data_IF_066631418729
#
_entry.id   IF_066631418729
#
_cell.length_a   1.000
_cell.length_b   1.000
_cell.length_c   1.000
_cell.angle_alpha   90.00
_cell.angle_beta   90.00
_cell.angle_gamma   90.00
#
_symmetry.space_group_name_H-M   'P 1'
#
loop_
_entity.id
_entity.type
_entity.pdbx_description
1 polymer ?
#
# COMPACT_ATOMS: atom_id res chain seq x y z
N UNK A 1 -5.95 -18.96 -21.58
CA UNK A 1 -5.85 -17.56 -20.54
C UNK A 1 -4.86 -16.95 -20.81
N UNK A 2 -5.02 -15.60 -21.41
CA UNK A 2 -3.96 -14.37 -21.46
C UNK A 2 -3.84 -14.04 -19.91
N UNK A 3 -2.43 -13.69 -19.78
CA UNK A 3 -1.87 -13.70 -18.58
C UNK A 3 -0.42 -12.75 -18.44
N UNK A 4 -0.07 -12.39 -17.87
CA UNK A 4 1.77 -11.65 -16.86
C UNK A 4 1.64 -12.86 -16.65
N UNK A 5 2.73 -13.81 -17.34
CA UNK A 5 3.45 -14.93 -17.00
C UNK A 5 4.94 -14.91 -16.37
N UNK A 6 5.36 -15.19 -15.05
CA UNK A 6 6.67 -15.11 -14.56
C UNK A 6 7.11 -16.72 -14.97
N UNK A 7 7.70 -16.99 -15.84
CA UNK A 7 8.51 -18.23 -16.11
C UNK A 7 10.01 -18.44 -15.30
N UNK A 8 10.63 -17.84 -14.99
CA UNK A 8 11.75 -17.00 -14.16
C UNK A 8 11.76 -16.33 -13.21
N UNK A 9 12.67 -15.98 -11.93
CA UNK A 9 12.87 -14.41 -11.70
C UNK A 9 12.63 -13.36 -12.16
N UNK A 10 11.95 -12.21 -11.85
CA UNK A 10 12.05 -11.36 -12.46
C UNK A 10 10.92 -10.25 -13.18
N UNK A 11 10.88 -9.87 -14.47
CA UNK A 11 9.75 -9.41 -15.08
C UNK A 11 8.30 -10.19 -15.60
N UNK A 12 7.68 -10.53 -15.28
CA UNK A 12 6.78 -11.30 -15.93
C UNK A 12 6.35 -10.65 -17.68
N UNK A 13 5.93 -11.43 -18.48
CA UNK A 13 6.22 -11.37 -19.92
C UNK A 13 4.20 -11.67 -20.22
N UNK A 14 3.76 -10.76 -21.41
CA UNK A 14 2.23 -11.19 -21.84
C UNK A 14 2.20 -12.68 -22.59
N UNK A 15 1.85 -13.81 -21.61
CA UNK A 15 1.61 -14.70 -22.36
C UNK A 15 0.23 -15.90 -22.18
N UNK A 16 0.57 -16.92 -23.03
CA UNK A 16 -0.41 -17.95 -22.31
C UNK A 16 -0.30 -18.81 -21.30
N UNK A 17 -1.23 -18.84 -20.32
CA UNK A 17 -1.62 -19.80 -19.08
C UNK A 17 -2.75 -20.39 -19.14
N UNK A 18 -2.91 -21.88 -18.75
CA UNK A 18 -3.67 -22.96 -18.62
C UNK A 18 -4.44 -21.99 -17.58
N UNK A 19 -6.07 -22.19 -18.02
CA UNK A 19 -6.99 -21.66 -17.49
C UNK A 19 -7.20 -22.36 -16.08
N UNK A 20 -7.60 -21.62 -14.81
CA UNK A 20 -7.52 -22.39 -13.73
C UNK A 20 -8.99 -22.61 -13.48
N UNK A 21 -8.94 -24.18 -12.72
CA UNK A 21 -10.52 -24.64 -12.66
C UNK A 21 -11.23 -24.74 -10.98
N UNK A 22 -12.24 -23.92 -10.81
CA UNK A 22 -12.34 -24.22 -10.09
C UNK A 22 -12.48 -25.64 -8.92
N UNK A 23 -12.57 -25.91 -7.81
CA UNK A 23 -12.40 -27.16 -6.90
C UNK A 23 -13.31 -27.36 -5.46
N UNK A 24 -13.12 -27.77 -4.72
CA UNK A 24 -14.11 -27.63 -3.07
C UNK A 24 -14.07 -26.24 -2.27
N UNK A 25 -12.90 -26.04 -2.72
CA UNK A 25 -12.29 -24.65 -1.82
C UNK A 25 -12.49 -23.57 -2.43
N UNK A 26 -12.28 -23.60 -3.83
CA UNK A 26 -11.75 -22.69 -4.55
C UNK A 26 -12.87 -22.29 -5.91
N UNK A 27 -13.18 -20.74 -6.10
CA UNK A 27 -13.63 -20.45 -6.99
C UNK A 27 -12.79 -19.94 -8.31
N UNK A 28 -13.48 -19.98 -9.68
CA UNK A 28 -12.87 -18.74 -10.59
C UNK A 28 -13.27 -17.69 -10.78
N UNK A 29 -12.56 -16.44 -10.56
CA UNK A 29 -13.00 -14.92 -11.02
C UNK A 29 -12.84 -14.95 -11.90
N UNK A 30 -13.36 -13.87 -12.92
CA UNK A 30 -13.32 -13.09 -13.87
C UNK A 30 -12.60 -11.70 -13.18
N UNK A 31 -11.12 -11.78 -14.16
CA UNK A 31 -11.04 -10.46 -13.57
C UNK A 31 -11.22 -9.33 -14.49
N UNK A 32 -11.30 -8.15 -14.10
CA UNK A 32 -11.86 -6.76 -14.41
C UNK A 32 -10.61 -5.88 -14.79
N UNK A 33 -9.99 -5.98 -13.62
CA UNK A 33 -8.52 -5.05 -13.43
C UNK A 33 -7.41 -6.02 -12.26
N UNK A 34 -6.40 -5.51 -12.36
CA UNK A 34 -5.24 -6.34 -11.18
C UNK A 34 -4.87 -5.20 -10.90
N UNK A 35 -4.05 -5.10 -9.41
CA UNK A 35 -3.77 -3.83 -9.01
C UNK A 35 -1.92 -4.67 -9.13
N UNK A 36 -0.98 -3.27 -9.47
CA UNK A 36 0.63 -3.58 -9.62
C UNK A 36 0.96 -2.90 -8.32
N UNK A 37 1.59 -3.76 -7.22
CA UNK A 37 2.31 -3.00 -6.34
C UNK A 37 3.41 -3.29 -5.89
N UNK A 38 4.52 -2.67 -5.20
CA UNK A 38 6.05 -2.91 -4.84
C UNK A 38 6.23 -4.38 -4.20
N UNK A 39 5.32 -4.86 -3.66
CA UNK A 39 5.27 -6.06 -3.39
C UNK A 39 5.27 -7.35 -4.77
N UNK A 40 4.40 -6.93 -5.67
CA UNK A 40 4.72 -7.82 -6.43
C UNK A 40 5.99 -7.98 -7.06
N UNK A 41 6.37 -6.42 -7.15
CA UNK A 41 8.31 -6.71 -7.99
C UNK A 41 9.17 -7.71 -6.82
N UNK A 42 8.55 -7.56 -5.57
CA UNK A 42 9.50 -8.53 -4.26
C UNK A 42 9.10 -9.60 -4.58
N UNK A 43 8.31 -9.94 -4.72
CA UNK A 43 8.06 -11.26 -5.37
C UNK A 43 8.36 -11.73 -6.16
N UNK A 44 8.02 -11.43 -7.49
CA UNK A 44 8.59 -11.48 -9.01
C UNK A 44 10.57 -12.08 -8.81
N UNK A 45 10.71 -10.58 -7.91
CA UNK A 45 12.37 -10.94 -7.77
C UNK A 45 12.62 -11.83 -6.64
N UNK A 46 12.13 -12.42 -6.49
CA UNK A 46 12.69 -13.74 -5.35
C UNK A 46 12.73 -12.64 -3.66
N UNK A 47 12.89 -11.76 -3.79
CA UNK A 47 12.81 -11.49 -2.52
C UNK A 47 11.84 -11.26 -1.37
N UNK A 48 10.56 -11.45 -1.70
CA UNK A 48 9.88 -11.31 -0.69
C UNK A 48 9.90 -12.28 0.51
N UNK A 49 9.72 -11.79 1.99
CA UNK A 49 10.04 -12.41 3.37
C UNK A 49 8.70 -13.50 3.07
N UNK A 50 7.71 -14.45 2.07
CA UNK A 50 6.76 -14.93 2.38
C UNK A 50 7.42 -15.92 1.26
N UNK A 51 8.35 -15.98 0.82
CA UNK A 51 8.72 -16.68 -0.14
C UNK A 51 9.22 -16.89 -1.37
N UNK A 52 9.71 -17.85 -2.12
CA UNK A 52 9.83 -17.38 -3.76
C UNK A 52 8.38 -18.15 -4.43
N UNK A 53 7.93 -17.01 -5.30
CA UNK A 53 6.61 -17.89 -6.02
C UNK A 53 6.70 -19.55 -7.04
N UNK A 54 6.18 -20.38 -6.85
CA UNK A 54 6.39 -21.32 -8.09
C UNK A 54 6.60 -21.18 -9.38
N UNK A 55 7.07 -21.78 -10.17
CA UNK A 55 7.38 -21.50 -11.92
C UNK A 55 6.95 -22.63 -12.49
N UNK A 56 6.20 -22.29 -13.63
CA UNK A 56 5.90 -21.11 -13.83
C UNK A 56 4.53 -20.22 -13.13
N UNK A 57 4.63 -19.68 -12.64
CA UNK A 57 3.17 -18.68 -12.16
C UNK A 57 2.33 -17.00 -13.16
N UNK A 58 1.67 -17.19 -12.97
CA UNK A 58 0.94 -15.75 -13.24
C UNK A 58 1.24 -14.92 -11.98
N UNK A 59 1.38 -13.48 -12.19
CA UNK A 59 1.65 -12.70 -11.24
C UNK A 59 0.82 -12.11 -10.76
N UNK A 60 0.80 -11.10 -9.99
CA UNK A 60 -0.19 -10.14 -9.40
C UNK A 60 -1.35 -11.13 -7.91
N UNK A 61 -1.09 -10.05 -6.89
CA UNK A 61 -1.84 -10.64 -5.56
C UNK A 61 -2.95 -10.20 -4.86
N UNK A 62 -3.06 -8.91 -6.09
CA UNK A 62 -5.06 -8.08 -5.72
C UNK A 62 -5.46 -8.01 -7.06
N UNK A 63 -7.07 -8.40 -6.84
CA UNK A 63 -7.69 -8.31 -8.04
C UNK A 63 -9.11 -7.41 -8.00
N UNK A 64 -9.62 -7.37 -9.08
CA UNK A 64 -11.22 -7.07 -8.96
C UNK A 64 -11.84 -7.60 -10.18
N UNK A 65 -12.69 -8.38 -9.81
CA UNK A 65 -13.47 -9.10 -10.67
C UNK A 65 -14.38 -9.39 -10.23
N UNK A 66 -15.25 -10.66 -11.41
CA UNK A 66 -16.93 -11.36 -11.23
C UNK A 66 -16.52 -12.76 -10.97
N UNK A 67 -17.36 -12.58 -9.50
CA UNK A 67 -17.71 -14.17 -9.10
C UNK A 67 -19.13 -14.27 -8.81
N UNK A 68 -19.59 -15.14 -9.28
CA UNK A 68 -21.41 -15.55 -9.31
C UNK A 68 -22.27 -14.56 -9.77
N UNK A 69 -21.65 -13.02 -10.47
CA UNK A 69 -22.15 -12.12 -10.97
C UNK A 69 -22.23 -10.96 -9.87
N UNK A 70 -21.38 -10.94 -9.06
CA UNK A 70 -21.13 -9.99 -7.80
C UNK A 70 -19.91 -9.42 -8.22
N UNK A 71 -19.77 -7.95 -7.88
CA UNK A 71 -18.25 -7.74 -8.09
C UNK A 71 -17.51 -7.51 -6.96
N UNK A 72 -16.53 -8.28 -6.66
CA UNK A 72 -15.50 -8.41 -5.69
C UNK A 72 -14.03 -7.70 -5.91
N UNK A 73 -13.73 -7.65 -4.67
CA UNK A 73 -12.27 -7.26 -4.70
C UNK A 73 -11.13 -8.82 -3.94
N UNK A 74 -9.85 -9.15 -4.32
CA UNK A 74 -9.90 -10.09 -3.88
C UNK A 74 -8.03 -9.89 -3.48
N UNK A 75 -7.21 -10.08 -2.48
CA UNK A 75 -6.11 -9.79 -1.99
C UNK A 75 -4.83 -11.06 -2.10
N UNK A 76 -5.28 -12.60 -2.57
CA UNK A 76 -5.06 -13.73 -1.88
C UNK A 76 -5.57 -14.73 -3.17
N UNK A 77 -4.58 -14.44 -4.38
CA UNK A 77 -5.63 -15.61 -5.08
C UNK A 77 -4.34 -16.58 -5.38
N UNK A 78 -4.95 -17.84 -5.77
CA UNK A 78 -4.27 -19.26 -5.39
C UNK A 78 -3.15 -19.36 -6.21
N UNK A 79 -2.27 -19.59 -5.85
CA UNK A 79 -0.87 -20.06 -7.33
C UNK A 79 -1.29 -21.57 -7.37
N UNK A 80 -0.84 -21.35 -8.81
CA UNK A 80 -0.08 -20.25 -9.80
C UNK A 80 -0.93 -19.31 -9.97
N UNK A 81 -2.00 -19.08 -9.97
CA UNK A 81 -3.11 -18.57 -10.62
C UNK A 81 -3.24 -16.96 -9.84
N UNK A 82 -2.13 -16.16 -10.42
CA UNK A 82 -2.25 -14.58 -9.99
C UNK A 82 -3.35 -14.03 -10.47
N UNK A 83 -3.86 -12.95 -10.23
CA UNK A 83 -4.46 -11.72 -10.66
C UNK A 83 -4.03 -11.15 -12.01
N UNK A 84 -3.27 -11.07 -12.37
CA UNK A 84 -2.47 -9.91 -13.50
C UNK A 84 -3.30 -11.24 -14.69
N UNK A 85 -4.31 -11.88 -14.68
CA UNK A 85 -4.72 -12.83 -16.26
C UNK A 85 -6.14 -12.20 -16.06
N UNK A 86 -6.78 -13.25 -16.97
CA UNK A 86 -8.36 -13.05 -17.27
C UNK A 86 -8.93 -13.60 -16.81
N UNK A 87 -8.64 -14.58 -15.96
CA UNK A 87 -9.01 -15.24 -14.82
C UNK A 87 -8.05 -15.53 -13.20
N UNK A 88 -8.26 -15.56 -12.18
CA UNK A 88 -8.17 -16.10 -11.16
C UNK A 88 -8.76 -17.33 -10.29
N UNK A 89 -7.77 -17.91 -10.02
CA UNK A 89 -8.44 -18.82 -8.71
C UNK A 89 -8.14 -18.10 -7.22
N UNK A 90 -9.39 -18.21 -6.16
CA UNK A 90 -9.61 -17.74 -4.91
C UNK A 90 -10.37 -18.62 -3.78
N UNK A 91 -10.19 -18.71 -3.16
CA UNK A 91 -11.05 -18.66 -2.05
C UNK A 91 -12.29 -17.47 -1.54
N UNK A 92 -13.26 -17.88 -1.84
CA UNK A 92 -14.82 -17.25 -2.39
C UNK A 92 -14.85 -16.22 -0.93
N UNK A 93 -14.46 -16.91 0.18
CA UNK A 93 -14.47 -16.52 1.61
C UNK A 93 -13.93 -15.47 1.88
N UNK A 94 -12.63 -15.27 1.35
CA UNK A 94 -11.45 -14.15 1.28
C UNK A 94 -11.59 -13.21 0.77
N UNK A 95 -13.08 -13.21 -0.14
CA UNK A 95 -13.56 -11.70 -1.46
C UNK A 95 -13.87 -10.80 -0.17
N UNK A 96 -13.90 -9.76 -1.04
CA UNK A 96 -14.72 -8.29 -0.45
C UNK A 96 -16.13 -7.70 -1.18
N UNK A 97 -17.25 -7.90 -1.03
CA UNK A 97 -17.80 -7.19 -2.35
C UNK A 97 -17.63 -5.68 -2.45
N UNK A 98 -18.30 -5.19 -3.61
CA UNK A 98 -17.75 -4.18 -4.03
C UNK A 98 -18.97 -3.01 -3.98
N UNK A 99 -18.97 -1.82 -3.41
CA UNK A 99 -20.14 -0.93 -3.49
C UNK A 99 -19.89 -0.52 -5.19
N UNK A 100 -21.93 -0.43 -5.84
CA UNK A 100 -22.11 -0.50 -7.18
C UNK A 100 -20.80 0.87 -7.63
N UNK A 101 -21.29 2.11 -6.98
CA UNK A 101 -20.65 3.65 -7.06
C UNK A 101 -19.24 3.35 -7.13
N UNK A 102 -18.09 2.29 -6.62
CA UNK A 102 -16.71 2.29 -6.15
C UNK A 102 -16.13 1.84 -7.90
N UNK A 103 -15.07 2.37 -8.18
CA UNK A 103 -14.38 2.16 -9.25
C UNK A 103 -13.15 1.52 -9.18
N UNK A 104 -12.99 0.25 -10.10
CA UNK A 104 -12.48 -0.94 -9.70
C UNK A 104 -11.06 -0.35 -9.83
N UNK A 105 -10.23 0.62 -10.02
CA UNK A 105 -8.86 1.00 -9.73
C UNK A 105 -8.99 1.86 -8.44
N UNK A 106 -10.43 2.45 -7.89
CA UNK A 106 -9.61 3.00 -6.86
C UNK A 106 -10.01 1.93 -5.68
N UNK A 107 -10.81 1.01 -5.94
CA UNK A 107 -10.51 -0.27 -4.96
C UNK A 107 -9.86 -1.59 -4.79
N UNK A 108 -8.98 -1.10 -5.71
CA UNK A 108 -7.17 -1.67 -5.91
C UNK A 108 -6.65 -0.80 -5.39
N UNK A 109 -6.77 0.89 -5.33
CA UNK A 109 -5.73 1.48 -4.50
C UNK A 109 -6.07 1.13 -3.14
N UNK A 110 -7.58 0.96 -2.55
CA UNK A 110 -7.86 0.51 -1.20
C UNK A 110 -7.48 -0.65 -0.87
N UNK A 111 -6.83 -1.79 -1.68
CA UNK A 111 -6.43 -2.83 -1.42
C UNK A 111 -5.18 -2.95 -0.49
N UNK A 112 -4.41 -3.61 -1.06
CA UNK A 112 -2.78 -3.82 -0.57
C UNK A 112 -2.14 -2.54 0.19
N UNK A 113 -2.39 -1.39 -0.84
CA UNK A 113 -1.85 -0.20 -0.51
C UNK A 113 -2.52 0.55 0.70
N UNK A 114 -4.19 0.70 0.32
CA UNK A 114 -4.75 0.84 1.78
C UNK A 114 -5.06 0.68 2.79
N UNK A 115 -5.00 -0.66 2.66
CA UNK A 115 -4.95 -1.83 3.94
C UNK A 115 -3.76 -1.87 4.68
N UNK A 116 -2.61 -1.52 3.68
CA UNK A 116 -1.60 -1.07 5.02
C UNK A 116 -1.34 0.42 5.73
N UNK A 117 -1.63 1.29 4.99
CA UNK A 117 -2.60 2.63 5.64
C UNK A 117 -2.94 2.58 6.51
N UNK A 118 -4.49 2.53 6.29
CA UNK A 118 -5.49 2.22 6.96
C UNK A 118 -5.24 1.82 8.88
N UNK A 119 -4.35 -0.20 8.17
CA UNK A 119 -4.29 -1.07 9.85
C UNK A 119 -3.05 -0.27 10.60
N UNK A 120 -2.25 0.35 9.65
CA UNK A 120 -1.01 0.95 10.38
C UNK A 120 -1.56 2.22 11.96
N UNK A 121 -2.39 2.78 11.00
CA UNK A 121 -3.08 4.13 11.98
C UNK A 121 -4.02 3.60 13.04
N UNK A 122 -5.21 2.66 13.10
CA UNK A 122 -5.97 1.95 13.32
C UNK A 122 -5.72 1.10 14.25
N UNK A 123 -5.53 0.29 13.36
CA UNK A 123 -5.48 -0.95 14.32
C UNK A 123 -3.87 -1.04 15.20
N UNK A 124 -2.50 -0.92 14.41
CA UNK A 124 -1.04 -1.01 14.78
C UNK A 124 -0.44 -0.11 15.37
N UNK A 125 -1.10 1.05 15.34
CA UNK A 125 -0.58 2.70 16.06
C UNK A 125 -1.36 2.95 17.22
N UNK A 126 -3.02 1.84 17.00
CA UNK A 126 -3.88 2.61 17.80
C UNK A 126 -4.06 3.98 17.74
N UNK A 127 -4.28 5.18 16.65
CA UNK A 127 -4.47 6.44 16.98
C UNK A 127 -5.46 6.94 17.51
N UNK A 128 -5.01 7.82 18.16
CA UNK A 128 -6.46 8.33 18.85
C UNK A 128 -6.54 9.86 18.47
N UNK A 129 -8.25 10.31 18.49
CA UNK A 129 -8.19 11.69 17.77
C UNK A 129 -7.54 12.82 19.14
N UNK A 130 -6.82 13.74 18.33
CA UNK A 130 -5.93 15.04 18.53
C UNK A 130 -5.00 14.14 18.54
N UNK A 131 -4.47 13.46 18.11
CA UNK A 131 -2.49 13.02 17.91
C UNK A 131 -2.26 14.21 16.44
N UNK A 132 -1.03 13.86 16.35
CA UNK A 132 -0.60 14.28 14.93
C UNK A 132 0.82 13.63 14.74
N UNK A 133 0.41 13.35 13.41
CA UNK A 133 0.58 12.25 12.24
C UNK A 133 1.66 12.67 11.24
N UNK A 134 2.63 11.81 11.29
CA UNK A 134 3.74 12.06 10.08
C UNK A 134 3.44 11.04 9.05
N UNK A 135 3.64 11.03 8.26
CA UNK A 135 3.23 10.42 6.64
C UNK A 135 4.57 10.38 5.90
N UNK A 136 5.29 9.33 6.01
CA UNK A 136 7.01 9.41 5.10
C UNK A 136 6.49 9.10 3.54
N UNK A 137 7.21 9.37 2.66
CA UNK A 137 6.43 8.54 1.50
C UNK A 137 5.27 9.25 0.89
N UNK A 138 4.63 10.23 1.55
CA UNK A 138 3.41 10.49 1.52
C UNK A 138 3.00 10.73 -0.01
N UNK A 139 3.81 10.96 -1.12
CA UNK A 139 3.15 11.00 -2.89
C UNK A 139 2.96 9.58 -3.06
N UNK A 140 3.41 8.50 -2.45
CA UNK A 140 2.94 7.41 -2.76
C UNK A 140 1.57 7.24 -3.13
N UNK A 141 0.93 6.20 -3.32
CA UNK A 141 0.12 5.31 -3.20
C UNK A 141 -0.78 4.93 -1.55
N UNK A 142 0.64 4.75 -1.07
CA UNK A 142 0.47 4.02 0.50
C UNK A 142 -0.17 5.39 1.19
N UNK A 143 0.26 6.41 0.99
CA UNK A 143 0.93 7.72 1.83
C UNK A 143 -0.20 8.64 1.29
N UNK A 144 -0.28 9.09 0.15
CA UNK A 144 -2.16 9.08 -0.26
C UNK A 144 -2.73 8.88 0.77
N UNK A 145 -3.11 7.46 0.62
CA UNK A 145 -4.46 6.98 1.70
C UNK A 145 -4.12 7.53 3.28
N UNK A 146 -2.26 6.93 3.57
CA UNK A 146 -2.44 7.34 5.00
C UNK A 146 -2.74 9.06 5.48
N UNK A 147 -2.37 10.17 4.57
CA UNK A 147 -2.78 11.10 5.46
C UNK A 147 -4.39 11.57 5.02
N UNK A 148 -5.32 10.91 4.34
CA UNK A 148 -6.86 11.01 4.16
C UNK A 148 -7.09 9.88 5.37
N UNK A 149 -6.59 9.16 5.24
CA UNK A 149 -7.00 8.20 6.67
C UNK A 149 -6.55 8.71 8.31
N UNK A 150 -5.65 9.24 8.37
CA UNK A 150 -5.42 10.16 9.58
C UNK A 150 -6.30 11.26 9.75
N UNK A 151 -7.08 11.57 8.45
CA UNK A 151 -7.89 13.02 8.74
C UNK A 151 -9.37 12.55 9.65
N UNK A 152 -9.83 11.35 9.01
CA UNK A 152 -10.60 10.53 9.01
C UNK A 152 -10.47 9.97 10.38
N UNK A 153 -9.76 9.17 10.81
CA UNK A 153 -9.37 8.64 11.99
C UNK A 153 -9.05 9.89 13.02
N UNK A 154 -9.19 11.20 12.76
CA UNK A 154 -9.18 12.11 14.07
C UNK A 154 -7.89 12.89 14.35
N UNK A 155 -6.90 12.44 14.04
CA UNK A 155 -5.69 13.23 13.65
C UNK A 155 -6.10 14.97 13.22
N UNK A 156 -5.54 15.85 14.66
CA UNK A 156 -5.26 17.23 14.61
C UNK A 156 -4.14 17.38 13.91
N UNK A 157 -3.14 17.14 13.83
CA UNK A 157 -2.35 17.16 12.69
C UNK A 157 -1.61 16.07 11.29
N UNK A 158 -1.96 16.41 10.49
CA UNK A 158 -1.33 15.53 9.49
C UNK A 158 0.17 15.56 8.41
N UNK A 159 1.05 15.59 8.81
CA UNK A 159 2.12 15.99 8.10
C UNK A 159 2.92 15.35 7.06
N UNK A 160 3.04 15.26 5.66
CA UNK A 160 3.26 14.65 4.64
C UNK A 160 5.01 14.94 4.62
N UNK A 161 5.86 13.97 4.25
CA UNK A 161 6.88 14.23 3.66
C UNK A 161 7.38 13.22 2.15
N UNK A 162 7.97 14.11 1.81
CA UNK A 162 8.07 13.92 -0.23
C UNK A 162 9.66 13.90 -0.69
N UNK A 163 9.32 13.65 -1.80
CA UNK A 163 10.93 14.28 -2.84
C UNK A 163 10.06 15.17 -3.91
N UNK A 164 9.52 14.78 -4.26
CA UNK A 164 9.45 15.96 -5.72
C UNK A 164 8.49 17.56 -5.15
N UNK A 165 8.07 18.25 -5.66
CA UNK A 165 7.38 19.59 -5.22
C UNK A 165 5.82 18.86 -5.68
N UNK A 166 5.53 18.33 -6.53
CA UNK A 166 4.90 18.15 -7.25
C UNK A 166 4.03 17.04 -5.88
N UNK A 167 4.54 16.09 -5.82
CA UNK A 167 3.98 15.14 -4.72
C UNK A 167 3.59 15.96 -3.19
N UNK A 168 4.80 16.94 -3.02
CA UNK A 168 4.13 17.88 -1.80
C UNK A 168 2.82 18.43 -1.99
N UNK A 169 2.61 18.94 -3.10
CA UNK A 169 1.64 19.96 -3.21
C UNK A 169 -0.04 18.91 -3.58
N UNK A 170 0.19 18.05 -3.96
CA UNK A 170 -0.47 16.54 -4.23
C UNK A 170 -0.89 16.28 -2.78
N UNK A 171 0.00 15.91 -1.61
CA UNK A 171 -0.26 15.59 -0.46
C UNK A 171 -1.05 16.65 0.87
N UNK A 172 -0.73 17.75 0.20
CA UNK A 172 -1.43 19.37 0.71
C UNK A 172 -2.88 19.01 0.11
N UNK A 173 -2.67 19.22 -0.79
CA UNK A 173 -4.74 18.65 -1.51
C UNK A 173 -5.28 17.99 -0.72
N UNK A 174 -4.64 16.62 -0.63
CA UNK A 174 -5.46 15.54 0.10
C UNK A 174 -5.97 15.60 1.25
N UNK A 175 -4.74 16.64 2.16
CA UNK A 175 -5.31 17.30 3.19
C UNK A 175 -4.49 17.09 4.49
N UNK A 176 -3.05 17.23 4.19
CA UNK A 176 -1.89 17.15 5.23
C UNK A 176 -2.05 18.87 5.49
N UNK A 177 -1.83 19.04 6.49
CA UNK A 177 -1.30 20.19 7.38
C UNK A 177 -0.22 21.00 6.99
N UNK A 178 0.45 20.02 6.70
CA UNK A 178 2.16 20.53 6.30
C UNK A 178 2.66 19.46 5.44
N UNK A 179 3.62 20.04 4.54
CA UNK A 179 4.43 19.19 3.22
C UNK A 179 5.82 19.45 4.07
N UNK A 180 6.88 18.67 3.94
CA UNK A 180 8.42 18.63 4.25
C UNK A 180 9.12 17.54 2.99
N UNK A 181 9.82 18.45 1.97
CA UNK A 181 10.57 18.05 1.31
C UNK A 181 11.64 16.85 1.89
N UNK A 182 11.70 15.55 1.77
CA UNK A 182 12.92 14.65 1.75
C UNK A 182 14.16 15.04 1.08
N UNK A 183 14.65 16.34 2.02
CA UNK A 183 16.06 16.20 1.10
C UNK A 183 17.41 15.72 2.11
N UNK A 184 18.28 16.89 2.53
CA UNK A 184 19.22 16.44 2.93
C UNK A 184 19.21 15.77 4.09
N UNK A 185 19.53 14.69 5.09
CA UNK A 185 19.51 13.96 6.36
C UNK A 185 19.90 14.71 7.49
N UNK A 186 20.51 15.54 7.39
CA UNK A 186 20.94 16.40 8.53
C UNK A 186 20.05 17.66 8.90
N UNK A 187 19.29 17.59 7.80
CA UNK A 187 18.24 18.79 8.35
C UNK A 187 17.02 18.53 8.60
N UNK A 188 16.37 17.37 8.08
CA UNK A 188 15.36 16.56 7.73
C UNK A 188 14.39 16.38 9.20
N UNK A 189 15.55 15.89 10.44
CA UNK A 189 14.77 16.10 11.60
C UNK A 189 13.75 16.83 12.29
N UNK A 190 14.86 18.17 12.37
CA UNK A 190 14.50 19.69 12.41
C UNK A 190 13.28 20.34 11.28
N UNK A 191 13.45 19.91 10.10
CA UNK A 191 12.40 20.46 9.55
C UNK A 191 10.86 19.29 9.83
N UNK A 192 10.97 18.07 9.97
CA UNK A 192 9.98 17.34 10.71
C UNK A 192 9.02 17.49 12.27
N UNK A 193 10.03 17.87 12.58
CA UNK A 193 9.47 18.80 14.56
C UNK A 193 9.02 19.67 13.94
N UNK A 194 8.97 20.92 13.07
CA UNK A 194 8.82 22.06 12.32
C UNK A 194 7.64 22.00 12.08
N UNK A 195 7.64 21.33 11.32
CA UNK A 195 6.08 20.97 10.60
C UNK A 195 5.44 20.50 11.38
N UNK A 196 5.40 19.79 12.33
CA UNK A 196 4.77 18.84 12.83
C UNK A 196 4.38 19.53 14.59
N UNK A 197 5.10 21.28 14.59
CA UNK A 197 4.87 22.31 15.68
C UNK A 197 5.39 21.35 16.71
N UNK A 198 6.81 20.57 16.84
CA UNK A 198 7.05 20.09 17.67
C UNK A 198 6.66 18.50 18.69
N UNK A 199 5.33 17.96 17.67
CA UNK A 199 4.49 16.63 18.16
C UNK A 199 4.18 15.87 17.14
N UNK A 200 4.96 14.78 17.12
CA UNK A 200 4.46 13.73 15.95
C UNK A 200 4.37 12.68 17.13
N UNK A 201 2.94 12.18 17.38
CA UNK A 201 2.74 10.80 18.13
C UNK A 201 2.85 9.34 17.37
N UNK A 202 2.64 9.79 16.23
CA UNK A 202 2.52 8.41 15.28
C UNK A 202 3.44 8.85 13.94
N UNK A 203 3.98 7.92 13.27
CA UNK A 203 4.32 7.41 11.69
C UNK A 203 4.31 6.81 11.19
N UNK A 204 4.15 6.82 9.92
CA UNK A 204 3.49 5.73 8.88
C UNK A 204 4.45 5.89 8.09
N UNK A 205 5.39 4.68 7.83
CA UNK A 205 6.76 4.65 7.85
C UNK A 205 6.84 3.09 6.54
N UNK A 206 6.86 3.98 5.17
CA UNK A 206 6.96 2.91 4.02
C UNK A 206 8.54 3.21 3.42
N UNK A 207 8.96 4.07 3.72
CA UNK A 207 10.56 4.21 3.37
C UNK A 207 11.31 3.49 3.87
N UNK A 208 11.86 3.35 4.79
CA UNK A 208 12.75 3.14 6.27
C UNK A 208 14.50 4.10 5.91
N UNK A 209 15.27 3.37 6.42
CA UNK A 209 16.43 4.48 5.61
C UNK A 209 17.02 5.64 6.63
N UNK A 210 17.49 6.66 5.97
CA UNK A 210 17.81 7.72 6.42
C UNK A 210 16.03 8.60 6.59
N UNK A 211 15.41 8.41 6.16
CA UNK A 211 14.19 9.41 6.67
C UNK A 211 13.47 8.71 7.95
N UNK A 212 13.53 7.59 7.94
CA UNK A 212 12.94 6.91 9.44
C UNK A 212 13.88 7.12 10.59
N UNK A 213 15.63 7.53 9.92
CA UNK A 213 15.93 7.63 11.22
C UNK A 213 15.69 9.44 11.88
N UNK A 214 15.47 10.39 11.08
CA UNK A 214 15.33 11.50 10.89
C UNK A 214 13.78 11.46 11.78
N UNK A 215 12.91 10.74 11.50
CA UNK A 215 11.64 10.31 12.18
C UNK A 215 11.88 9.86 13.27
N UNK A 216 12.71 9.28 13.63
CA UNK A 216 13.19 8.48 14.97
C UNK A 216 13.10 10.03 16.12
N UNK A 217 14.24 10.66 15.26
CA UNK A 217 14.92 12.00 16.00
C UNK A 217 13.84 12.90 16.56
N UNK A 218 12.61 13.42 15.37
CA UNK A 218 11.57 14.42 15.62
C UNK A 218 10.84 13.64 16.38
N UNK A 219 10.65 12.27 16.32
CA UNK A 219 9.70 11.99 17.49
C UNK A 219 9.44 12.37 18.55
N UNK A 220 8.13 12.88 19.07
CA UNK A 220 7.50 12.51 20.28
C UNK A 220 7.88 11.88 21.51
N UNK A 221 7.76 11.98 22.95
CA UNK A 221 8.06 10.79 23.94
C UNK A 221 6.82 10.00 23.94
N UNK A 222 6.97 8.98 23.74
CA UNK A 222 6.27 7.51 23.21
C UNK A 222 5.31 7.44 21.66
N UNK A 223 6.19 8.23 21.51
CA UNK A 223 5.52 8.42 19.70
C UNK A 223 5.67 6.85 19.12
N UNK A 224 4.46 6.06 18.16
CA UNK A 224 4.84 4.99 17.75
C UNK A 224 5.11 4.73 16.30
N UNK A 225 5.88 4.40 15.85
CA UNK A 225 6.54 4.20 14.28
C UNK A 225 6.30 3.25 13.91
N UNK A 226 5.20 3.23 12.68
CA UNK A 226 4.84 1.81 12.11
C UNK A 226 5.77 1.76 10.94
N UNK A 227 6.54 0.69 10.85
CA UNK A 227 7.51 0.86 9.21
C UNK A 227 6.60 -0.42 8.50
N UNK A 228 6.37 -0.12 7.48
CA UNK A 228 5.36 -1.01 6.20
C UNK A 228 6.86 -1.56 5.16
N UNK A 229 7.95 -0.59 4.78
CA UNK A 229 8.27 -1.01 3.65
C UNK A 229 9.64 -0.61 4.06
N UNK A 230 10.40 -0.63 2.85
CA UNK A 230 11.88 -0.11 2.85
C UNK A 230 12.52 0.16 1.08
N UNK A 231 11.60 1.14 1.10
CA UNK A 231 11.70 2.06 -0.33
C UNK A 231 13.15 2.52 -0.56
N UNK A 232 13.30 3.87 0.45
CA UNK A 232 14.55 4.38 0.80
C UNK A 232 15.82 3.56 1.76
N UNK A 233 15.59 2.28 1.72
CA UNK A 233 17.08 1.94 2.80
C UNK A 233 16.22 0.67 3.29
N UNK A 234 16.83 -0.65 3.35
CA UNK A 234 16.54 -2.00 3.85
C UNK A 234 17.11 -2.06 4.92
N UNK A 235 18.00 -0.82 5.74
CA UNK A 235 18.61 -0.57 6.94
C UNK A 235 18.58 0.62 7.33
N UNK A 236 18.42 0.93 8.91
CA UNK A 236 18.27 2.12 9.27
C UNK A 236 19.58 2.77 10.51
N UNK A 237 20.15 3.82 10.77
CA UNK A 237 20.73 3.45 11.80
C UNK A 237 20.22 4.23 13.03
N UNK A 238 19.64 3.78 14.25
CA UNK A 238 19.18 4.54 15.00
C UNK A 238 19.67 5.02 16.28
N UNK A 239 19.51 6.22 16.90
CA UNK A 239 20.19 6.77 18.17
C UNK A 239 19.49 5.93 19.49
N UNK A 240 20.20 5.19 20.24
CA UNK A 240 19.54 3.70 21.34
C UNK A 240 19.65 5.69 22.00
N UNK A 241 19.90 6.36 22.25
CA UNK A 241 19.55 7.82 23.23
C UNK A 241 18.03 8.22 23.00
N UNK A 242 17.70 8.30 21.96
CA UNK A 242 16.22 8.85 20.65
C UNK A 242 15.47 7.62 20.99
N UNK A 243 15.63 6.19 20.91
CA UNK A 243 15.27 5.43 21.04
C UNK A 243 14.78 5.22 22.86
N UNK A 244 15.39 5.14 23.91
CA UNK A 244 15.41 5.01 25.03
C UNK A 244 15.14 6.13 25.96
N UNK A 245 15.06 7.34 25.57
CA UNK A 245 15.10 8.93 26.24
C UNK A 245 13.79 9.34 25.89
N UNK A 246 13.06 8.82 24.32
CA UNK A 246 11.83 8.93 24.20
C UNK A 246 10.67 8.07 24.73
N UNK A 247 11.20 7.13 24.65
CA UNK A 247 10.37 5.41 25.25
C UNK A 247 9.60 5.53 23.78
N UNK A 248 10.45 5.21 22.94
CA UNK A 248 9.53 4.99 21.37
C UNK A 248 9.02 3.43 20.86
N UNK A 249 8.27 3.28 20.39
CA UNK A 249 7.57 2.11 20.36
C UNK A 249 7.80 2.41 18.45
N UNK A 250 8.64 0.97 18.19
CA UNK A 250 8.85 0.88 16.80
C UNK A 250 8.75 -0.69 16.43
N UNK A 251 7.45 -0.20 14.89
CA UNK A 251 5.89 -1.28 15.14
C UNK A 251 6.25 -2.05 13.66
N UNK A 252 6.42 -3.01 13.58
CA UNK A 252 6.40 -3.13 11.88
C UNK A 252 5.60 -4.01 11.86
N UNK A 253 4.64 -3.60 10.70
CA UNK A 253 3.37 -4.15 10.42
C UNK A 253 3.43 -4.95 8.63
N UNK A 254 2.43 -6.07 8.46
CA UNK A 254 2.68 -6.35 7.06
C UNK A 254 1.05 -6.93 7.04
N UNK A 255 -0.01 -6.16 6.19
CA UNK A 255 -1.31 -7.01 6.06
C UNK A 255 -0.97 -7.94 5.61
N UNK A 256 -0.11 -8.86 5.05
CA UNK A 256 -0.51 -10.62 5.36
C UNK A 256 -0.31 -11.53 6.88
N UNK A 257 -0.13 -10.91 7.97
CA UNK A 257 -0.54 -11.59 9.21
C UNK A 257 -1.51 -10.48 9.38
N UNK A 258 -2.16 -9.34 9.25
CA UNK A 258 -3.63 -8.79 10.27
C UNK A 258 -4.61 -9.52 9.97
N UNK A 259 -5.10 -9.66 11.03
CA UNK A 259 -6.76 -11.06 11.08
C UNK A 259 -7.62 -11.03 9.63
N UNK A 260 -8.39 -11.52 9.03
CA UNK A 260 -9.09 -11.38 8.14
C UNK A 260 -10.06 -10.49 8.55
N UNK A 261 -10.89 -10.62 9.81
CA UNK A 261 -12.05 -10.05 9.84
C UNK A 261 -11.63 -7.78 10.15
N UNK A 262 -9.91 -8.05 10.41
CA UNK A 262 -9.67 -6.56 10.93
C UNK A 262 -9.67 -6.11 9.57
N UNK A 263 -9.17 -6.62 8.36
CA UNK A 263 -8.92 -6.17 7.24
C UNK A 263 -9.71 -6.35 6.55
N UNK A 264 -10.85 -6.95 6.70
CA UNK A 264 -12.66 -6.57 5.87
C UNK A 264 -12.85 -5.50 6.66
N UNK A 265 -13.13 -5.02 8.17
CA UNK A 265 -13.59 -4.25 8.43
C UNK A 265 -12.97 -2.88 8.01
N UNK A 266 -12.28 -2.68 8.09
CA UNK A 266 -10.59 -1.89 7.11
C UNK A 266 -11.57 -0.92 5.69
N UNK A 267 -11.10 -2.56 5.23
CA UNK A 267 -11.05 -2.50 3.64
C UNK A 267 -13.16 -1.72 3.39
N UNK A 268 -14.10 -2.43 3.82
CA UNK A 268 -15.09 -2.28 3.57
C UNK A 268 -15.45 -0.60 4.34
N UNK A 269 -14.80 -0.06 5.09
CA UNK A 269 -14.97 1.33 5.61
C UNK A 269 -14.05 2.07 4.95
N UNK A 270 -12.92 1.57 4.32
CA UNK A 270 -12.32 2.81 3.32
C UNK A 270 -13.38 2.57 1.89
N UNK A 271 -13.89 1.76 1.47
CA UNK A 271 -14.68 1.81 0.46
C UNK A 271 -15.95 2.42 0.26
N UNK A 272 -16.74 2.55 1.74
CA UNK A 272 -17.60 2.99 1.32
C UNK A 272 -17.41 4.93 1.59
N UNK A 273 -16.03 5.30 2.08
CA UNK A 273 -15.66 6.48 2.62
C UNK A 273 -15.23 6.78 0.06
N UNK A 274 -14.82 6.00 0.19
CA UNK A 274 -13.96 6.33 -1.14
C UNK A 274 -15.51 6.25 -2.29
N UNK A 275 -16.57 5.54 -1.89
CA UNK A 275 -18.07 5.58 -3.09
C UNK A 275 -18.21 6.92 -2.52
N UNK A 276 -18.38 7.52 -1.43
CA UNK A 276 -18.60 8.73 -1.44
C UNK A 276 -18.19 9.94 -1.26
N UNK A 277 -16.71 9.63 -2.40
CA UNK A 277 -16.30 10.80 -2.63
C UNK A 277 -14.82 11.48 -1.49
N UNK A 278 -14.75 10.70 -0.29
CA UNK A 278 -14.17 10.91 0.66
C UNK A 278 -12.48 10.51 1.26
N UNK A 279 -12.60 10.05 -0.20
CA UNK A 279 -11.35 9.38 0.05
C UNK A 279 -10.57 9.02 -1.68
N UNK A 280 -9.57 9.58 -2.15
CA UNK A 280 -8.99 9.88 -3.02
C UNK A 280 -7.98 9.39 -3.66
N UNK A 281 -7.33 8.59 -5.03
CA UNK A 281 -5.91 8.18 -5.55
C UNK A 281 -6.09 8.23 -6.88
N UNK A 282 -5.02 8.63 -7.67
CA UNK A 282 -5.05 8.74 -9.48
C UNK A 282 -4.50 7.34 -9.68
N UNK A 283 -5.57 6.94 -10.48
CA UNK A 283 -5.31 5.21 -10.98
C UNK A 283 -5.18 5.69 -12.53
N UNK A 284 -3.81 4.88 -13.08
CA UNK A 284 -3.43 4.92 -14.40
C UNK A 284 -3.84 3.46 -14.93
N UNK A 285 -4.61 3.31 -15.79
CA UNK A 285 -5.17 1.91 -16.46
C UNK A 285 -4.23 1.62 -17.44
N UNK A 286 -3.63 0.53 -17.69
CA UNK A 286 -2.80 -0.18 -18.31
C UNK A 286 -3.13 -1.24 -19.33
N UNK A 287 -3.34 -1.61 -20.28
CA UNK A 287 -3.93 -3.27 -21.06
C UNK A 287 -2.68 -4.07 -20.73
N UNK A 288 -3.09 -5.27 -19.94
CA UNK A 288 -2.34 -6.15 -19.53
C UNK A 288 -1.25 -7.10 -20.38
N UNK A 289 -1.47 -6.19 -21.34
CA UNK A 289 -0.83 -6.82 -23.13
C UNK A 289 0.88 -6.48 -22.73
N UNK A 290 0.68 -4.88 -22.10
CA UNK A 290 2.06 -4.03 -21.33
C UNK A 290 2.34 -3.93 -20.20
N UNK A 291 2.40 -4.96 -19.47
CA UNK A 291 2.48 -5.35 -18.30
C UNK A 291 4.39 -5.14 -17.96
N UNK A 292 5.38 -5.51 -19.29
CA UNK A 292 6.70 -5.02 -18.96
C UNK A 292 6.80 -2.92 -19.15
N UNK A 293 5.83 -2.46 -19.63
CA UNK A 293 6.26 -1.08 -19.32
C UNK A 293 5.49 -0.76 -18.31
N UNK A 294 4.14 -1.05 -18.04
CA UNK A 294 3.83 -0.85 -16.28
C UNK A 294 4.80 -1.07 -15.19
N UNK A 295 5.73 -2.32 -15.28
CA UNK A 295 6.52 -2.65 -14.29
C UNK A 295 7.89 -1.93 -14.09
N UNK A 296 8.47 -1.31 -15.45
CA UNK A 296 9.16 -0.43 -15.26
C UNK A 296 8.86 1.14 -14.99
N UNK A 297 7.33 1.50 -15.08
CA UNK A 297 7.03 2.62 -14.86
C UNK A 297 6.31 2.63 -12.86
N UNK A 298 6.15 1.46 -12.60
CA UNK A 298 6.30 1.47 -11.44
C UNK A 298 7.38 1.55 -10.04
N UNK A 299 8.55 1.21 -10.91
CA UNK A 299 10.06 1.37 -10.56
C UNK A 299 10.43 3.21 -10.52
N UNK A 300 10.04 3.40 -11.40
CA UNK A 300 10.02 5.17 -11.77
C UNK A 300 9.35 5.86 -10.64
N UNK A 301 8.32 5.46 -9.62
CA UNK A 301 7.42 5.64 -8.60
C UNK A 301 6.59 6.93 -8.78
N UNK A 302 5.60 6.35 -9.96
CA UNK A 302 4.03 6.94 -10.55
C UNK A 302 3.58 8.11 -9.86
N UNK A 303 3.32 8.12 -8.49
CA UNK A 303 2.92 8.19 -7.52
C UNK A 303 0.93 8.02 -7.64
N UNK A 304 0.47 7.41 -8.56
CA UNK A 304 -0.59 7.02 -8.90
C UNK A 304 -0.89 5.63 -8.84
N UNK A 305 -2.01 4.69 -8.98
CA UNK A 305 -1.89 3.17 -8.51
C UNK A 305 -1.75 2.93 -10.16
N UNK A 306 -1.13 1.76 -10.37
CA UNK A 306 -1.52 1.09 -11.75
C UNK A 306 -1.89 -0.03 -11.65
N UNK A 307 -2.96 0.01 -12.75
CA UNK A 307 -4.55 -0.92 -12.37
C UNK A 307 -3.92 -1.91 -14.17
N UNK A 308 -3.87 -3.15 -14.42
CA UNK A 308 -4.02 -3.85 -15.26
C UNK A 308 -5.04 -4.28 -16.20
N UNK A 309 -5.65 -4.32 -16.80
CA UNK A 309 -6.79 -4.44 -17.53
C UNK A 309 -6.40 -5.78 -18.05
N UNK A 310 -7.00 -6.75 -18.16
CA UNK A 310 -7.12 -8.07 -19.45
C UNK A 310 -7.72 -7.74 -20.38
#
# INVERSE_FOLDING_TARGET
MKAAVLRELGVPGYDEFAEPRADAGNAVVEVRAAGLNPVDVSIAAGRFYGGVPPLPSVAGREGVGVLDGERVYFDAPVLPYGSMAERALIDPAATYPLPDALDDGLALALGIAGLAAWLALDWRAHLQPGEHVLVLGASGVLGQIAVQAAKHLGAARVVGAARSPEGLERVQALGADAAVPIGEPSELAAALGEAAQGRIDVVVDPLFGEPFAAAVEAASFRARLVSLGSSAGVTSTLSSAAVRGKMLEILGHSNFFAPPEVKRAAYMRMAELAARGELHVEVERVPLADVRDAWERLAAGPHRKIVLVP
#
